data_IF_326620065060
#
_entry.id   IF_326620065060
#
_cell.length_a   1.000
_cell.length_b   1.000
_cell.length_c   1.000
_cell.angle_alpha   90.00
_cell.angle_beta   90.00
_cell.angle_gamma   90.00
#
_symmetry.space_group_name_H-M   'P 1'
#
loop_
_entity.id
_entity.type
_entity.pdbx_description
1 polymer ?
#
# COMPACT_ATOMS: atom_id res chain seq x y z
N UNK A 1 -104.04 26.35 24.54
CA UNK A 1 -102.98 25.86 25.14
C UNK A 1 -101.90 25.33 23.63
N UNK A 2 -101.47 26.17 24.21
CA UNK A 2 -100.14 25.60 22.84
C UNK A 2 -98.58 25.64 23.81
N UNK A 3 -98.73 24.71 23.04
CA UNK A 3 -97.48 23.69 23.80
C UNK A 3 -96.16 23.75 22.81
N UNK A 4 -95.12 24.70 22.94
CA UNK A 4 -93.92 25.45 22.52
C UNK A 4 -92.45 24.08 22.80
N UNK A 5 -92.38 23.43 21.35
CA UNK A 5 -90.84 22.34 21.37
C UNK A 5 -89.84 23.48 20.93
N UNK A 6 -88.58 23.79 21.59
CA UNK A 6 -87.33 24.30 21.64
C UNK A 6 -86.95 23.41 20.89
N UNK A 7 -86.07 22.94 19.79
CA UNK A 7 -85.32 22.54 19.04
C UNK A 7 -83.82 22.62 19.09
N UNK A 8 -82.97 21.93 20.05
CA UNK A 8 -81.56 22.39 20.32
C UNK A 8 -80.68 21.72 19.59
N UNK A 9 -80.47 22.30 18.42
CA UNK A 9 -79.60 21.86 17.19
C UNK A 9 -77.87 21.64 17.88
N UNK A 10 -77.58 20.43 17.57
CA UNK A 10 -76.18 19.77 18.46
C UNK A 10 -75.50 20.08 17.12
N UNK A 11 -73.94 21.20 17.16
CA UNK A 11 -73.49 21.52 16.04
C UNK A 11 -72.20 20.36 16.34
N UNK A 12 -72.18 19.05 15.30
CA UNK A 12 -70.82 18.46 15.58
C UNK A 12 -69.64 19.16 15.49
N UNK A 13 -68.79 19.78 15.91
CA UNK A 13 -67.16 20.07 15.80
C UNK A 13 -66.43 18.61 15.15
N UNK A 14 -66.10 18.55 14.29
CA UNK A 14 -65.02 17.53 13.53
C UNK A 14 -63.47 17.87 13.78
N UNK A 15 -63.02 17.36 14.65
CA UNK A 15 -61.74 18.06 15.07
C UNK A 15 -60.35 16.97 13.94
N UNK A 16 -60.17 17.69 12.75
CA UNK A 16 -59.34 16.68 12.13
C UNK A 16 -58.31 16.84 12.22
N UNK A 17 -57.37 15.25 12.98
CA UNK A 17 -56.32 15.40 13.16
C UNK A 17 -54.95 15.02 12.30
N UNK A 18 -54.82 16.37 11.58
CA UNK A 18 -53.57 16.44 10.67
C UNK A 18 -52.34 15.08 11.39
N UNK A 19 -52.28 14.06 10.85
CA UNK A 19 -50.96 13.14 11.41
C UNK A 19 -49.89 13.37 9.79
N UNK A 20 -48.81 14.16 10.39
CA UNK A 20 -47.62 14.52 9.91
C UNK A 20 -46.70 13.18 10.34
N UNK A 21 -46.81 12.42 9.42
CA UNK A 21 -45.71 11.48 9.10
C UNK A 21 -44.22 12.28 8.95
N UNK A 22 -43.45 12.04 10.02
CA UNK A 22 -42.36 12.24 10.01
C UNK A 22 -41.46 11.08 9.44
N UNK A 23 -41.18 11.32 8.06
CA UNK A 23 -40.16 10.67 7.37
C UNK A 23 -38.66 10.67 7.99
N UNK A 24 -38.49 9.21 8.79
CA UNK A 24 -37.23 9.47 9.77
C UNK A 24 -36.12 9.03 8.28
N UNK A 25 -35.27 10.28 7.97
CA UNK A 25 -34.52 9.63 6.88
C UNK A 25 -33.13 9.01 7.79
N UNK A 26 -32.56 8.00 7.70
CA UNK A 26 -31.87 6.49 7.83
C UNK A 26 -30.76 7.14 7.06
N UNK A 27 -30.38 8.04 7.66
CA UNK A 27 -28.64 7.96 6.84
C UNK A 27 -28.10 6.93 6.89
N UNK A 28 -27.90 5.96 6.26
CA UNK A 28 -26.91 4.77 6.19
C UNK A 28 -25.69 5.71 5.62
N UNK A 29 -24.52 5.87 7.06
CA UNK A 29 -23.73 5.27 6.84
C UNK A 29 -22.86 4.52 6.10
N UNK A 30 -22.52 4.99 5.05
CA UNK A 30 -22.12 3.47 4.50
C UNK A 30 -20.47 3.71 4.64
N UNK A 31 -19.94 2.68 5.70
CA UNK A 31 -18.46 2.24 6.10
C UNK A 31 -17.80 2.13 4.66
N UNK A 32 -16.92 2.99 4.65
CA UNK A 32 -16.13 2.36 3.39
C UNK A 32 -15.49 1.32 3.77
N UNK A 33 -15.98 0.38 2.78
CA UNK A 33 -15.55 -1.61 2.81
C UNK A 33 -13.97 -1.78 2.78
N UNK A 34 -13.15 -0.83 2.61
CA UNK A 34 -11.65 -0.67 2.46
C UNK A 34 -11.17 -0.80 3.65
N UNK A 35 -10.44 -1.59 3.84
CA UNK A 35 -9.07 -2.04 4.88
C UNK A 35 -7.65 -1.19 4.30
N UNK A 36 -7.05 -0.69 4.74
CA UNK A 36 -5.91 -0.01 4.72
C UNK A 36 -4.75 -0.13 5.76
N UNK A 37 -4.04 -0.92 5.09
CA UNK A 37 -2.77 -1.64 5.83
C UNK A 37 -1.39 -0.81 5.11
N UNK A 38 -0.42 -0.21 6.02
CA UNK A 38 0.95 0.39 5.19
C UNK A 38 1.85 -1.03 5.42
N UNK A 39 2.34 -1.39 4.47
CA UNK A 39 3.66 -2.11 4.76
C UNK A 39 4.78 -1.64 4.75
N UNK A 40 4.96 -0.68 4.14
CA UNK A 40 6.01 0.04 4.34
C UNK A 40 5.78 1.89 3.80
N UNK A 41 6.53 2.41 4.90
CA UNK A 41 6.33 4.23 4.88
C UNK A 41 8.26 4.46 5.42
N UNK A 42 8.71 5.34 4.72
CA UNK A 42 10.14 5.35 4.59
C UNK A 42 10.65 6.18 3.81
N UNK A 43 11.02 7.81 4.59
CA UNK A 43 12.65 8.16 3.86
C UNK A 43 14.05 8.00 3.81
N UNK A 44 14.24 6.91 3.72
CA UNK A 44 15.69 6.01 4.08
C UNK A 44 15.56 4.31 3.46
N UNK A 45 16.62 4.22 2.79
CA UNK A 45 16.59 2.44 2.80
C UNK A 45 16.88 1.50 4.04
N UNK A 46 16.67 0.44 3.89
CA UNK A 46 16.94 -0.27 4.97
C UNK A 46 18.45 -0.56 5.60
N UNK A 47 19.67 0.20 4.90
CA UNK A 47 20.80 -0.09 5.26
C UNK A 47 20.59 1.52 6.41
N UNK A 48 20.31 2.33 6.47
CA UNK A 48 19.69 3.90 6.81
C UNK A 48 19.94 5.00 5.92
N UNK A 49 20.28 4.59 4.76
CA UNK A 49 20.95 6.28 4.00
C UNK A 49 19.75 6.66 3.59
N UNK A 50 19.17 7.86 3.56
CA UNK A 50 18.02 8.95 3.21
C UNK A 50 18.19 8.78 1.93
N UNK A 51 16.77 8.67 1.13
CA UNK A 51 16.57 9.14 -0.11
C UNK A 51 16.25 10.76 -0.13
N UNK A 52 17.20 11.10 -1.25
CA UNK A 52 17.61 12.78 -0.69
C UNK A 52 16.62 13.41 -2.46
N UNK A 53 15.80 12.79 -3.50
CA UNK A 53 15.24 12.58 -4.27
C UNK A 53 14.73 11.88 -5.17
N UNK A 54 13.75 12.10 -6.12
CA UNK A 54 13.65 10.93 -7.04
C UNK A 54 14.59 11.62 -8.33
N UNK A 55 14.05 10.45 -9.65
CA UNK A 55 14.88 10.54 -10.56
C UNK A 55 14.88 11.70 -11.51
N UNK A 56 15.38 12.53 -12.22
CA UNK A 56 15.41 13.59 -12.87
C UNK A 56 14.36 12.66 -14.49
N UNK A 57 13.74 13.54 -15.05
CA UNK A 57 13.60 12.91 -16.07
C UNK A 57 12.05 12.66 -16.33
N UNK A 58 11.66 11.59 -17.71
CA UNK A 58 10.32 10.49 -17.67
C UNK A 58 10.22 9.92 -16.95
N UNK A 59 9.34 10.17 -15.74
CA UNK A 59 8.75 8.93 -14.59
C UNK A 59 8.48 7.47 -15.57
N UNK A 60 8.99 6.19 -14.73
CA UNK A 60 9.07 4.95 -15.57
C UNK A 60 8.54 4.20 -14.23
N UNK A 61 7.16 3.49 -13.85
CA UNK A 61 7.43 3.13 -12.87
C UNK A 61 7.44 1.24 -13.81
N UNK A 62 8.61 0.74 -12.55
CA UNK A 62 8.20 -1.00 -13.35
C UNK A 62 8.13 -1.81 -12.13
N UNK A 63 7.43 -2.79 -12.07
CA UNK A 63 7.06 -3.82 -10.90
C UNK A 63 7.64 -5.61 -12.38
N UNK A 64 8.42 -6.24 -11.39
CA UNK A 64 8.97 -7.08 -11.33
C UNK A 64 8.88 -8.19 -10.46
N UNK A 65 8.65 -9.58 -10.44
CA UNK A 65 8.64 -10.51 -10.18
C UNK A 65 9.85 -11.61 -10.45
N UNK A 66 10.65 -11.61 -9.16
CA UNK A 66 12.07 -11.80 -9.36
C UNK A 66 11.82 -13.29 -8.11
N UNK A 67 12.03 -14.51 -9.00
CA UNK A 67 12.07 -15.61 -7.78
C UNK A 67 13.71 -16.00 -7.74
N UNK A 68 14.27 -16.39 -6.45
CA UNK A 68 15.52 -16.13 -6.71
C UNK A 68 15.70 -18.04 -5.64
N UNK A 69 16.80 -18.91 -6.14
CA UNK A 69 16.66 -20.12 -6.06
C UNK A 69 17.21 -20.07 -4.46
N UNK A 70 17.09 -21.66 -3.90
CA UNK A 70 17.42 -21.70 -2.08
C UNK A 70 19.25 -21.54 -2.67
N UNK A 71 19.67 -20.98 -1.12
CA UNK A 71 21.35 -20.83 -0.98
C UNK A 71 21.65 -19.99 -2.35
N UNK A 72 21.12 -19.38 -2.60
CA UNK A 72 21.33 -18.34 -4.31
C UNK A 72 22.20 -16.94 -3.24
N UNK A 73 23.01 -16.15 -3.88
CA UNK A 73 23.16 -14.83 -3.47
C UNK A 73 23.18 -14.40 -5.01
N UNK A 74 22.51 -12.97 -4.98
CA UNK A 74 22.40 -12.28 -6.20
C UNK A 74 23.84 -11.45 -6.91
N UNK A 75 24.48 -11.33 -7.80
CA UNK A 75 25.45 -10.56 -8.17
C UNK A 75 25.26 -9.24 -7.11
N UNK A 76 26.54 -8.71 -6.35
CA UNK A 76 26.53 -7.59 -6.66
C UNK A 76 26.15 -6.25 -7.20
N UNK A 77 24.84 -5.30 -7.13
CA UNK A 77 24.31 -4.96 -7.84
C UNK A 77 24.46 -2.76 -7.56
N UNK A 78 23.94 -1.92 -7.60
CA UNK A 78 23.47 -1.12 -7.24
C UNK A 78 22.05 -0.66 -8.24
N UNK A 79 21.08 0.16 -7.45
CA UNK A 79 19.69 1.05 -8.04
C UNK A 79 20.16 2.39 -8.40
N UNK A 80 19.84 3.14 -9.19
CA UNK A 80 20.11 4.25 -9.31
C UNK A 80 18.42 5.07 -8.88
N UNK A 81 17.89 4.45 -8.64
CA UNK A 81 16.53 5.32 -7.57
C UNK A 81 16.02 4.43 -6.72
N UNK A 82 14.81 5.48 -5.98
CA UNK A 82 14.03 4.46 -5.19
C UNK A 82 13.13 3.14 -5.41
N UNK A 83 13.37 2.33 -4.93
CA UNK A 83 12.70 0.82 -5.43
C UNK A 83 11.94 0.45 -4.20
N UNK A 84 10.65 -0.82 -4.01
CA UNK A 84 10.32 -1.41 -2.94
C UNK A 84 10.28 -2.91 -3.01
N UNK A 85 11.19 -3.21 -2.22
CA UNK A 85 10.84 -5.08 -2.10
C UNK A 85 9.98 -5.48 -1.25
N UNK A 86 8.80 -6.24 -1.59
CA UNK A 86 7.34 -6.95 -1.02
C UNK A 86 8.47 -8.43 -0.85
N UNK A 87 8.51 -9.11 -0.01
CA UNK A 87 8.77 -10.63 -0.05
C UNK A 87 7.24 -11.52 0.00
N UNK A 88 7.11 -11.83 -1.30
CA UNK A 88 5.86 -12.80 -1.69
C UNK A 88 5.89 -14.07 -0.97
N UNK A 89 6.87 -15.08 -0.77
CA UNK A 89 7.36 -15.83 -0.29
C UNK A 89 8.92 -15.91 -0.05
N UNK A 90 9.02 -17.12 1.26
CA UNK A 90 10.68 -17.47 1.60
C UNK A 90 10.99 -16.26 2.69
N UNK A 91 12.69 -15.81 2.44
CA UNK A 91 12.90 -15.07 3.42
C UNK A 91 13.94 -14.39 2.40
N UNK A 92 14.76 -12.68 2.46
CA UNK A 92 15.53 -12.34 1.80
C UNK A 92 16.15 -11.43 2.90
N UNK A 93 17.49 -11.84 3.01
CA UNK A 93 18.44 -11.64 3.51
C UNK A 93 19.30 -10.55 2.51
N UNK A 94 18.95 -9.13 2.90
CA UNK A 94 19.95 -7.67 1.97
C UNK A 94 21.85 -7.61 2.83
N UNK A 95 22.53 -7.99 2.16
CA UNK A 95 23.68 -7.06 2.41
C UNK A 95 24.02 -5.77 2.11
N UNK A 96 24.86 -5.25 2.92
CA UNK A 96 25.76 -3.82 2.18
C UNK A 96 27.59 -4.38 1.99
N UNK A 97 27.74 -4.00 1.04
CA UNK A 97 28.83 -4.56 0.69
C UNK A 97 29.99 -3.73 1.48
N UNK A 98 29.86 -2.41 1.54
CA UNK A 98 30.89 -1.33 2.09
C UNK A 98 31.12 -1.68 3.47
N UNK A 99 29.80 -1.47 4.46
CA UNK A 99 29.55 -1.69 5.40
C UNK A 99 29.37 -3.35 6.24
N UNK A 100 29.27 -3.99 5.53
CA UNK A 100 28.83 -5.54 6.04
C UNK A 100 27.49 -5.72 6.47
N UNK A 101 26.78 -4.54 7.01
CA UNK A 101 25.24 -4.54 7.56
C UNK A 101 24.46 -5.34 7.03
N UNK A 102 23.95 -6.22 7.13
CA UNK A 102 22.10 -7.50 7.18
C UNK A 102 21.29 -6.86 7.33
N UNK A 103 20.03 -6.95 6.79
CA UNK A 103 18.90 -7.25 7.02
C UNK A 103 17.87 -8.41 6.15
N UNK A 104 17.44 -8.99 7.34
CA UNK A 104 16.75 -10.20 7.13
C UNK A 104 15.25 -9.73 7.02
N UNK A 105 14.41 -10.20 5.80
CA UNK A 105 13.06 -9.82 5.08
C UNK A 105 12.16 -11.01 5.17
N UNK A 106 10.96 -11.06 6.25
CA UNK A 106 10.89 -12.24 5.62
C UNK A 106 9.00 -12.30 4.75
N UNK A 107 8.65 -13.19 4.28
CA UNK A 107 7.21 -12.96 3.80
C UNK A 107 6.29 -12.41 4.29
N UNK A 108 5.76 -11.55 3.76
CA UNK A 108 4.37 -10.24 4.07
C UNK A 108 5.34 -8.75 4.71
N UNK A 109 6.55 -8.73 4.42
CA UNK A 109 7.21 -7.78 4.79
C UNK A 109 7.46 -7.03 3.70
N UNK A 110 7.94 -5.58 3.80
CA UNK A 110 8.47 -4.62 2.59
C UNK A 110 9.53 -3.78 2.91
N UNK A 111 10.20 -3.45 2.36
CA UNK A 111 11.55 -3.28 2.45
C UNK A 111 11.68 -1.74 1.61
N UNK A 112 12.73 -1.11 2.04
CA UNK A 112 13.09 0.28 0.58
C UNK A 112 14.60 -0.20 0.44
N UNK A 113 14.96 -0.92 -0.64
CA UNK A 113 16.71 -0.43 -1.20
C UNK A 113 17.02 0.49 -1.31
N UNK A 114 18.48 0.38 -1.17
CA UNK A 114 19.55 1.31 -1.08
C UNK A 114 19.49 1.63 -2.50
N UNK A 115 19.77 3.47 -2.81
CA UNK A 115 20.38 3.91 -3.60
C UNK A 115 21.49 4.07 -4.18
N UNK A 116 21.90 3.79 -5.20
CA UNK A 116 23.72 4.41 -4.99
C UNK A 116 24.82 3.23 -4.69
N UNK A 117 24.12 2.16 -3.53
CA UNK A 117 25.18 1.28 -2.75
C UNK A 117 25.27 -0.13 -3.20
N UNK A 118 26.45 -0.43 -2.99
CA UNK A 118 26.48 -1.65 -3.66
C UNK A 118 26.08 -2.54 -2.86
N UNK A 119 24.69 -3.28 -3.08
CA UNK A 119 24.70 -4.12 -1.94
C UNK A 119 23.99 -5.49 -2.74
N UNK A 120 23.42 -6.76 -2.20
CA UNK A 120 23.04 -7.67 -3.01
C UNK A 120 22.04 -8.50 -1.90
N UNK A 121 21.03 -9.44 -2.69
CA UNK A 121 19.89 -10.24 -1.98
C UNK A 121 20.32 -11.70 -1.88
N UNK A 122 20.19 -12.53 -0.63
CA UNK A 122 20.04 -13.52 -0.87
C UNK A 122 18.92 -14.85 -0.26
N UNK A 123 19.27 -15.59 -0.21
CA UNK A 123 17.97 -16.61 -0.41
C UNK A 123 18.24 -17.26 0.95
N UNK A 124 16.88 -18.21 1.53
CA UNK A 124 17.40 -18.77 2.89
C UNK A 124 17.29 -20.12 1.95
N UNK A 125 16.80 -20.99 2.59
CA UNK A 125 16.38 -22.90 2.86
C UNK A 125 15.73 -22.86 1.48
N UNK A 126 14.53 -22.15 1.54
CA UNK A 126 13.39 -22.22 0.47
C UNK A 126 13.81 -20.93 -0.73
N UNK A 127 13.24 -21.51 -1.52
CA UNK A 127 13.27 -20.26 -2.76
C UNK A 127 12.50 -18.91 -2.58
N UNK A 128 13.06 -17.89 -2.97
CA UNK A 128 12.47 -16.22 -2.15
C UNK A 128 12.00 -15.87 -3.37
N UNK A 129 10.61 -15.52 -3.46
CA UNK A 129 9.84 -14.82 -4.36
C UNK A 129 9.61 -13.56 -4.26
N UNK A 130 10.11 -12.48 -4.65
CA UNK A 130 10.17 -11.06 -4.19
C UNK A 130 8.97 -10.28 -5.61
N UNK A 131 8.31 -9.31 -4.94
CA UNK A 131 7.45 -8.32 -6.12
C UNK A 131 8.33 -7.11 -5.63
N UNK A 132 9.16 -6.29 -6.62
CA UNK A 132 9.73 -5.04 -7.05
C UNK A 132 9.16 -4.30 -7.60
N UNK A 133 8.98 -3.10 -7.03
CA UNK A 133 8.53 -2.20 -7.83
C UNK A 133 9.70 -0.50 -7.68
N UNK A 134 9.85 -0.70 -8.66
CA UNK A 134 11.02 1.20 -9.02
C UNK A 134 10.58 2.03 -9.25
N UNK A 135 10.82 3.40 -8.69
CA UNK A 135 10.22 4.51 -9.06
C UNK A 135 11.35 4.65 -10.11
N UNK A 136 11.68 4.71 -11.60
CA UNK A 136 12.48 4.58 -12.09
C UNK A 136 12.53 6.02 -13.39
N UNK A 137 12.99 6.23 -14.22
CA UNK A 137 13.27 6.97 -15.34
C UNK A 137 13.16 6.51 -16.25
N UNK A 138 12.44 6.55 -17.73
CA UNK A 138 12.36 6.37 -19.31
C UNK A 138 13.84 5.97 -19.35
N UNK A 139 14.22 4.57 -19.90
CA UNK A 139 15.76 4.60 -20.48
C UNK A 139 16.81 4.41 -19.54
N UNK A 140 16.80 4.26 -18.28
CA UNK A 140 17.59 4.14 -16.98
C UNK A 140 17.17 2.80 -16.06
N UNK A 141 18.77 1.63 -16.34
CA UNK A 141 18.11 0.15 -16.13
C UNK A 141 17.76 0.21 -14.38
N UNK A 142 17.00 -0.73 -14.01
CA UNK A 142 16.62 -0.64 -12.56
C UNK A 142 17.80 -1.22 -11.70
N UNK A 143 18.75 -2.08 -12.30
CA UNK A 143 19.76 -2.58 -11.46
C UNK A 143 21.00 -2.36 -12.37
N UNK A 144 22.17 -2.13 -11.63
CA UNK A 144 23.80 -1.85 -12.64
C UNK A 144 24.25 -2.65 -11.82
N UNK A 145 24.96 -3.87 -12.56
CA UNK A 145 25.74 -4.51 -11.97
C UNK A 145 27.37 -3.80 -11.50
N UNK A 146 27.62 -4.42 -10.09
CA UNK A 146 29.04 -3.77 -9.76
C UNK A 146 30.03 -4.36 -10.66
N UNK A 147 31.47 -3.66 -10.21
CA UNK A 147 32.37 -3.59 -11.26
C UNK A 147 32.75 -5.38 -11.02
N UNK A 148 32.86 -6.07 -11.91
CA UNK A 148 33.39 -7.68 -12.47
C UNK A 148 32.12 -8.22 -12.07
N UNK A 149 31.12 -7.46 -11.61
CA UNK A 149 29.57 -8.95 -11.36
C UNK A 149 28.96 -9.01 -12.73
N UNK A 150 28.01 -9.84 -13.16
CA UNK A 150 27.47 -10.14 -14.10
C UNK A 150 25.72 -9.17 -13.89
N UNK A 151 25.14 -9.26 -14.45
CA UNK A 151 23.61 -8.87 -14.60
C UNK A 151 22.97 -9.60 -13.55
N UNK A 152 22.12 -9.14 -12.45
CA UNK A 152 21.37 -9.24 -11.27
C UNK A 152 19.92 -10.44 -12.21
N UNK A 153 19.71 -10.17 -13.68
CA UNK A 153 18.86 -10.73 -13.57
C UNK A 153 18.82 -10.44 -15.41
#
# INVERSE_FOLDING_TARGET
>A
MISKYRTIGITAIVAGASLTAVLAQTSSNSVASGHREILLQTTQSWNGKPYTHYPTGQPQLTTIKLTIAPHTALPWHTHPFPNVVYVLSGTLTLRDKASGKTQVVHQGQAVGESVDDVHRGESGDEPTVLLITYAGTLGVPTSIPAAGEKAEY
#
